data_IF_038862053312
#
_entry.id   IF_038862053312
#
_cell.length_a   1.000
_cell.length_b   1.000
_cell.length_c   1.000
_cell.angle_alpha   90.00
_cell.angle_beta   90.00
_cell.angle_gamma   90.00
#
_symmetry.space_group_name_H-M   'P 1'
#
loop_
_entity.id
_entity.type
_entity.pdbx_description
1 polymer ?
#
# COMPACT_ATOMS: atom_id res chain seq x y z
N UNK A 1 -5.89 5.04 -29.15
CA UNK A 1 -5.84 5.51 -27.64
C UNK A 1 -6.63 4.08 -27.09
N UNK A 2 -5.57 3.67 -26.15
CA UNK A 2 -6.42 2.55 -25.51
C UNK A 2 -7.42 2.87 -24.31
N UNK A 3 -8.76 2.44 -23.99
CA UNK A 3 -9.62 2.62 -23.24
C UNK A 3 -9.69 1.54 -22.00
N UNK A 4 -9.45 1.77 -20.59
CA UNK A 4 -9.21 0.97 -19.21
C UNK A 4 -10.52 0.85 -18.61
N UNK A 5 -10.95 0.01 -18.27
CA UNK A 5 -11.88 0.48 -17.06
C UNK A 5 -10.91 -0.23 -15.71
N UNK A 6 -10.80 0.57 -14.97
CA UNK A 6 -10.26 0.25 -13.86
C UNK A 6 -10.91 -0.22 -12.59
N UNK A 7 -11.17 -0.94 -12.31
CA UNK A 7 -11.66 -1.43 -10.93
C UNK A 7 -10.76 -1.52 -9.81
N UNK A 8 -10.99 -0.59 -8.55
CA UNK A 8 -10.10 -0.19 -7.60
C UNK A 8 -10.96 -0.02 -6.04
N UNK A 9 -10.88 0.21 -5.06
CA UNK A 9 -10.61 0.58 -3.50
C UNK A 9 -11.25 1.87 -3.72
N UNK A 10 -12.83 2.24 -3.31
CA UNK A 10 -13.36 3.61 -4.01
C UNK A 10 -13.61 4.60 -2.21
N UNK A 11 -11.97 4.26 -1.87
CA UNK A 11 -11.88 5.16 -0.57
C UNK A 11 -10.77 6.47 -0.96
N UNK A 12 -11.48 7.65 -0.80
CA UNK A 12 -11.37 9.21 -0.60
C UNK A 12 -10.37 9.66 0.50
N UNK A 13 -10.40 9.27 1.21
CA UNK A 13 -9.94 9.45 2.67
C UNK A 13 -9.21 9.42 3.12
N UNK A 14 -8.58 7.64 3.15
CA UNK A 14 -7.33 6.86 3.12
C UNK A 14 -6.14 7.46 1.57
N UNK A 15 -5.50 8.48 2.56
CA UNK A 15 -4.18 8.96 1.30
C UNK A 15 -3.21 7.43 0.50
N UNK A 16 -3.22 6.36 1.58
CA UNK A 16 -2.68 5.06 0.86
C UNK A 16 -3.48 4.72 -0.17
N UNK A 17 -5.21 4.50 0.07
CA UNK A 17 -5.46 3.77 -1.09
C UNK A 17 -5.71 4.75 -2.20
N UNK A 18 -5.99 6.15 -2.11
CA UNK A 18 -5.83 7.41 -3.27
C UNK A 18 -4.36 6.94 -4.08
N UNK A 19 -3.44 6.93 -3.16
CA UNK A 19 -1.78 7.40 -3.58
C UNK A 19 -1.47 5.91 -4.82
N UNK A 20 -2.46 4.67 -3.91
CA UNK A 20 -2.18 3.33 -4.95
C UNK A 20 -2.33 3.38 -6.33
N UNK A 21 -3.94 4.57 -6.39
CA UNK A 21 -5.34 4.36 -7.54
C UNK A 21 -4.14 4.86 -8.45
N UNK A 22 -3.50 6.26 -7.81
CA UNK A 22 -2.78 7.37 -8.66
C UNK A 22 -1.75 6.13 -9.31
N UNK A 23 -0.72 5.77 -8.58
CA UNK A 23 0.22 5.09 -8.86
C UNK A 23 -0.27 3.99 -10.57
N UNK A 24 -1.32 2.92 -9.94
CA UNK A 24 -1.33 2.49 -11.23
C UNK A 24 -1.63 2.81 -12.44
N UNK A 25 -2.87 4.18 -12.42
CA UNK A 25 -2.79 4.91 -13.46
C UNK A 25 -1.36 5.57 -14.40
N UNK A 26 -0.54 6.19 -13.59
CA UNK A 26 0.66 6.94 -13.50
C UNK A 26 1.35 5.32 -14.78
N UNK A 27 1.49 4.11 -14.17
CA UNK A 27 2.12 3.39 -14.52
C UNK A 27 0.94 2.86 -16.04
N UNK A 28 -0.13 2.61 -16.10
CA UNK A 28 -0.98 2.26 -17.19
C UNK A 28 -0.46 3.79 -17.92
N UNK A 29 -0.39 4.65 -17.74
CA UNK A 29 -0.16 5.98 -18.92
C UNK A 29 1.44 5.40 -19.43
N UNK A 30 2.32 5.14 -18.60
CA UNK A 30 3.74 5.10 -19.21
C UNK A 30 3.58 3.93 -20.14
N UNK A 31 2.91 2.72 -19.58
CA UNK A 31 2.84 1.35 -20.56
C UNK A 31 2.56 1.68 -21.80
N UNK A 32 1.21 2.23 -21.80
CA UNK A 32 0.26 2.60 -22.84
C UNK A 32 0.40 3.69 -24.04
N UNK A 33 1.32 4.95 -23.41
CA UNK A 33 1.04 6.02 -23.75
C UNK A 33 -0.63 6.24 -23.81
N UNK A 34 -1.01 7.00 -24.81
CA UNK A 34 -2.53 7.53 -24.81
C UNK A 34 -3.47 6.64 -24.22
N UNK A 35 -4.20 7.18 -23.23
CA UNK A 35 -4.86 6.31 -22.72
C UNK A 35 -6.23 6.92 -22.21
N UNK A 36 -7.06 6.32 -22.14
CA UNK A 36 -8.45 6.54 -21.32
C UNK A 36 -9.26 5.75 -20.33
N UNK A 37 -8.82 6.13 -19.21
CA UNK A 37 -8.93 5.60 -17.88
C UNK A 37 -10.71 5.75 -17.60
N UNK A 38 -10.92 4.58 -17.14
CA UNK A 38 -13.13 4.82 -16.41
C UNK A 38 -12.87 4.10 -15.19
N UNK A 39 -12.69 4.97 -14.04
CA UNK A 39 -12.64 4.39 -12.66
C UNK A 39 -13.87 3.75 -12.26
N UNK A 40 -13.71 2.68 -11.53
CA UNK A 40 -15.29 1.74 -11.03
C UNK A 40 -14.56 1.31 -9.68
N UNK A 41 -16.07 1.62 -8.73
CA UNK A 41 -15.90 0.67 -7.30
C UNK A 41 -15.66 -0.55 -7.51
N UNK A 42 -14.81 -1.14 -6.30
CA UNK A 42 -14.11 -2.44 -6.45
C UNK A 42 -16.06 -3.38 -6.12
N UNK A 43 -16.58 -2.81 -5.47
CA UNK A 43 -18.50 -3.20 -4.96
C UNK A 43 -19.06 -3.65 -6.52
N UNK A 44 -18.37 -2.88 -7.69
CA UNK A 44 -19.18 -3.28 -9.16
C UNK A 44 -18.39 -5.21 -9.39
N UNK A 45 -17.95 -5.98 -8.65
CA UNK A 45 -18.06 -7.13 -8.85
C UNK A 45 -18.83 -8.05 -7.91
N UNK A 46 -20.08 -7.42 -7.20
CA UNK A 46 -20.81 -7.95 -6.03
C UNK A 46 -21.88 -8.47 -6.25
N UNK A 47 -22.49 -7.23 -7.36
CA UNK A 47 -23.78 -7.17 -8.09
C UNK A 47 -23.84 -6.80 -9.13
N UNK A 48 -24.64 -7.40 -9.69
CA UNK A 48 -24.86 -7.29 -11.32
C UNK A 48 -25.71 -6.13 -11.60
N UNK A 49 -24.61 -5.07 -13.14
CA UNK A 49 -25.39 -3.78 -12.91
C UNK A 49 -25.41 -3.70 -14.56
N UNK A 50 -26.03 -3.79 -15.38
CA UNK A 50 -26.23 -4.24 -16.81
C UNK A 50 -25.27 -2.93 -17.44
N UNK A 51 -25.74 -1.97 -17.42
CA UNK A 51 -25.03 -0.81 -17.24
C UNK A 51 -23.32 -0.56 -17.16
N UNK A 52 -23.42 -1.14 -16.15
CA UNK A 52 -21.91 -0.57 -15.85
C UNK A 52 -21.00 -1.64 -16.69
N UNK A 53 -21.97 -3.31 -16.92
CA UNK A 53 -20.95 -4.71 -17.47
C UNK A 53 -20.75 -3.62 -19.08
N UNK A 54 -21.84 -3.53 -19.60
CA UNK A 54 -21.54 -2.88 -20.66
C UNK A 54 -20.51 -2.02 -20.84
N UNK A 55 -20.59 -0.74 -19.57
CA UNK A 55 -19.39 -0.03 -19.91
C UNK A 55 -17.92 -0.06 -19.83
N UNK A 56 -17.80 -1.07 -18.73
CA UNK A 56 -16.70 -2.24 -18.80
C UNK A 56 -16.56 -2.77 -20.39
N UNK A 57 -17.17 -3.94 -21.03
CA UNK A 57 -17.31 -4.76 -21.95
C UNK A 57 -17.16 -3.70 -23.21
N UNK A 58 -17.12 -2.33 -23.08
CA UNK A 58 -16.87 -1.47 -24.01
C UNK A 58 -15.67 -0.64 -24.37
N UNK A 59 -14.75 -1.17 -22.98
CA UNK A 59 -12.96 -0.81 -23.05
C UNK A 59 -12.00 -2.22 -23.54
N UNK A 60 -11.19 -1.48 -23.64
CA UNK A 60 -10.17 -2.40 -24.11
C UNK A 60 -10.13 -3.44 -23.32
N UNK A 61 -9.71 -3.05 -21.75
CA UNK A 61 -8.59 -4.05 -21.38
C UNK A 61 -9.61 -3.50 -19.67
N UNK A 62 -9.99 -4.26 -18.73
CA UNK A 62 -9.98 -4.29 -16.93
C UNK A 62 -8.93 -4.36 -16.49
N UNK A 63 -8.44 -3.58 -15.83
CA UNK A 63 -7.56 -3.29 -14.83
C UNK A 63 -8.06 -3.44 -13.51
N UNK A 64 -8.16 -4.74 -12.71
CA UNK A 64 -8.70 -4.49 -11.32
C UNK A 64 -7.51 -4.83 -9.84
N UNK A 65 -7.23 -3.62 -9.76
CA UNK A 65 -5.92 -3.39 -9.05
C UNK A 65 -5.75 -2.12 -8.44
N UNK A 66 -4.45 -1.71 -7.47
CA UNK A 66 -4.15 -1.48 -6.55
C UNK A 66 -4.59 -0.90 -5.56
N UNK A 67 -4.57 -2.12 -4.40
CA UNK A 67 -5.24 -2.05 -3.16
C UNK A 67 -5.35 -3.71 -2.10
N UNK A 68 -5.86 -3.50 -1.33
CA UNK A 68 -6.14 -4.83 -0.66
C UNK A 68 -7.81 -5.66 -1.27
N UNK A 69 -7.76 -5.52 -2.06
CA UNK A 69 -9.23 -5.62 -3.06
C UNK A 69 -9.31 -7.04 -2.21
N UNK A 70 -8.86 -8.36 -2.07
CA UNK A 70 -9.25 -9.15 -1.30
C UNK A 70 -9.10 -8.58 0.04
N UNK A 71 -10.39 -8.44 -0.10
CA UNK A 71 -10.78 -8.14 1.40
C UNK A 71 -12.19 -8.70 2.01
N UNK A 72 -12.56 -8.97 3.44
CA UNK A 72 -13.85 -9.69 3.85
C UNK A 72 -15.23 -8.58 3.07
N UNK A 73 -14.61 -7.51 3.32
CA UNK A 73 -15.93 -6.38 2.87
C UNK A 73 -16.45 -6.38 1.79
N UNK A 74 -15.57 -6.55 0.69
CA UNK A 74 -16.02 -6.68 -0.71
C UNK A 74 -15.99 -7.83 -1.13
N UNK A 75 -16.11 -9.14 -0.54
CA UNK A 75 -16.28 -10.48 -0.51
C UNK A 75 -17.73 -10.76 -0.62
N UNK A 76 -18.37 -11.97 -0.83
CA UNK A 76 -17.51 -12.78 -2.27
C UNK A 76 -18.10 -12.03 -3.57
N UNK A 77 -17.18 -12.35 -4.78
CA UNK A 77 -17.26 -11.62 -5.69
C UNK A 77 -18.80 -12.61 -6.43
N UNK A 78 -19.33 -11.87 -7.59
CA UNK A 78 -20.57 -12.71 -7.66
C UNK A 78 -19.99 -12.67 -9.07
N UNK A 79 -19.99 -14.51 -9.58
CA UNK A 79 -19.15 -14.82 -10.75
C UNK A 79 -20.24 -14.78 -11.92
N UNK A 80 -21.47 -14.61 -11.73
CA UNK A 80 -22.35 -14.09 -12.89
C UNK A 80 -21.84 -12.72 -13.46
N UNK A 81 -21.34 -12.00 -12.63
CA UNK A 81 -20.47 -10.53 -12.76
C UNK A 81 -19.30 -10.91 -13.83
N UNK A 82 -18.58 -11.31 -12.98
CA UNK A 82 -17.29 -12.05 -13.46
C UNK A 82 -17.44 -12.80 -15.15
N UNK A 83 -18.37 -13.69 -15.03
CA UNK A 83 -18.73 -14.61 -16.53
C UNK A 83 -19.11 -13.44 -17.32
N UNK A 84 -20.17 -12.38 -17.37
CA UNK A 84 -20.26 -11.59 -18.21
C UNK A 84 -19.23 -10.03 -18.54
N UNK A 85 -18.17 -10.36 -18.26
CA UNK A 85 -17.26 -9.47 -18.36
C UNK A 85 -16.64 -10.43 -19.76
N UNK A 86 -16.45 -9.33 -21.01
CA UNK A 86 -16.08 -10.40 -22.14
C UNK A 86 -14.47 -9.88 -22.63
N UNK A 87 -13.63 -8.49 -22.22
CA UNK A 87 -12.54 -8.40 -22.47
C UNK A 87 -11.50 -8.75 -21.52
N UNK A 88 -10.57 -9.09 -21.72
CA UNK A 88 -9.59 -9.49 -20.95
C UNK A 88 -9.06 -8.75 -19.35
N UNK A 89 -9.20 -9.69 -18.47
CA UNK A 89 -8.53 -8.82 -17.11
C UNK A 89 -7.53 -9.19 -16.43
N UNK A 90 -6.92 -8.01 -16.32
CA UNK A 90 -5.43 -8.19 -15.32
C UNK A 90 -5.76 -7.67 -14.03
N UNK A 91 -5.10 -8.74 -13.50
CA UNK A 91 -5.56 -8.40 -11.62
C UNK A 91 -3.26 -7.71 -11.64
N UNK A 92 -3.84 -6.51 -10.93
CA UNK A 92 -2.56 -5.71 -10.88
C UNK A 92 -2.35 -5.45 -9.50
N UNK A 93 -1.25 -5.61 -8.34
CA UNK A 93 -1.06 -5.05 -7.63
C UNK A 93 -1.39 -5.48 -6.41
N UNK A 94 -2.62 -6.81 -6.56
CA UNK A 94 -3.63 -6.75 -5.59
C UNK A 94 -3.03 -7.35 -3.72
N UNK A 95 -3.69 -7.19 -3.31
CA UNK A 95 -3.23 -7.90 -2.29
C UNK A 95 -4.17 -8.37 -1.34
N UNK A 96 -4.02 -9.43 -0.30
CA UNK A 96 -5.37 -10.63 0.67
C UNK A 96 -4.98 -9.95 1.81
N UNK A 97 -6.15 -9.13 2.42
CA UNK A 97 -5.97 -8.21 3.58
C UNK A 97 -6.19 -9.68 4.77
N UNK A 98 -5.98 -9.31 5.62
CA UNK A 98 -6.27 -10.31 7.19
C UNK A 98 -5.59 -9.53 7.98
N UNK A 99 -6.66 -8.63 9.35
CA UNK A 99 -6.28 -7.95 10.09
C UNK A 99 -5.56 -9.15 11.44
N UNK A 100 -5.78 -9.04 12.16
CA UNK A 100 -5.20 -9.67 13.41
C UNK A 100 -6.90 -9.74 14.42
N UNK A 101 -6.84 -10.98 14.76
CA UNK A 101 -8.45 -11.00 15.44
C UNK A 101 -9.44 -10.89 14.03
N UNK A 102 -9.16 -10.80 12.67
CA UNK A 102 -10.52 -11.11 11.56
C UNK A 102 -10.80 -12.48 11.60
N UNK A 103 -12.01 -12.82 11.81
CA UNK A 103 -12.35 -14.35 10.83
C UNK A 103 -11.47 -14.49 10.25
N UNK A 104 -11.36 -15.66 9.61
CA UNK A 104 -10.82 -16.64 8.49
C UNK A 104 -11.72 -16.32 7.09
N UNK A 105 -11.69 -15.89 6.29
CA UNK A 105 -12.64 -16.06 5.02
C UNK A 105 -12.94 -17.64 4.71
N UNK A 106 -14.71 -17.27 4.51
CA UNK A 106 -15.44 -18.40 3.98
C UNK A 106 -14.94 -19.29 3.27
N UNK A 107 -15.44 -20.42 2.37
CA UNK A 107 -15.39 -21.12 1.17
C UNK A 107 -15.47 -20.60 0.11
N UNK A 108 -16.81 -19.69 0.22
CA UNK A 108 -17.50 -19.24 -0.85
C UNK A 108 -16.59 -17.57 -1.20
N UNK A 109 -15.81 -17.33 0.04
CA UNK A 109 -15.38 -16.18 -0.18
C UNK A 109 -13.81 -16.27 -1.13
N UNK A 110 -13.40 -17.32 -0.79
CA UNK A 110 -12.13 -17.89 -1.31
C UNK A 110 -12.07 -18.14 -2.82
N UNK A 111 -13.45 -18.99 -3.08
CA UNK A 111 -13.63 -19.17 -4.28
C UNK A 111 -13.95 -18.31 -4.99
N UNK A 112 -14.62 -17.30 -4.82
CA UNK A 112 -14.75 -16.10 -5.82
C UNK A 112 -13.69 -15.92 -6.00
N UNK A 113 -12.90 -15.48 -5.01
CA UNK A 113 -11.49 -14.65 -5.79
C UNK A 113 -10.76 -15.57 -6.15
N UNK A 114 -10.47 -17.51 -6.67
CA UNK A 114 -9.89 -17.87 -7.18
C UNK A 114 -10.44 -17.86 -8.55
N UNK A 115 -11.79 -17.83 -8.61
CA UNK A 115 -12.95 -17.60 -9.82
C UNK A 115 -12.43 -16.69 -10.60
N UNK A 116 -12.28 -15.57 -10.06
CA UNK A 116 -12.29 -14.61 -10.60
C UNK A 116 -10.55 -14.26 -11.24
N UNK A 117 -9.35 -14.86 -10.36
CA UNK A 117 -7.90 -15.06 -10.93
C UNK A 117 -8.06 -16.31 -11.45
N UNK A 118 -9.06 -17.10 -11.94
CA UNK A 118 -8.74 -18.12 -12.85
C UNK A 118 -8.99 -17.10 -14.36
N UNK A 119 -10.43 -16.73 -14.42
CA UNK A 119 -10.68 -15.77 -15.74
C UNK A 119 -9.60 -14.55 -16.22
N UNK A 120 -8.89 -14.10 -15.10
CA UNK A 120 -8.21 -13.11 -15.56
C UNK A 120 -6.62 -13.54 -16.76
N UNK A 121 -6.45 -12.70 -17.46
CA UNK A 121 -5.32 -13.05 -18.69
C UNK A 121 -4.16 -13.01 -18.14
N UNK A 122 -3.70 -11.97 -17.09
CA UNK A 122 -2.75 -12.34 -15.94
C UNK A 122 -2.98 -11.71 -14.55
N UNK A 123 -2.23 -12.35 -13.80
CA UNK A 123 -2.73 -12.29 -12.18
C UNK A 123 -1.23 -11.41 -11.28
N UNK A 124 -1.15 -10.28 -11.62
CA UNK A 124 -0.02 -9.96 -10.77
C UNK A 124 -0.31 -9.11 -8.86
N UNK A 125 0.11 -9.97 -8.15
CA UNK A 125 0.16 -9.82 -6.61
C UNK A 125 0.72 -8.86 -5.77
N UNK A 126 0.98 -7.98 -4.46
CA UNK A 126 1.50 -7.22 -4.07
C UNK A 126 2.65 -8.04 -3.50
N UNK A 127 2.89 -9.27 -2.71
CA UNK A 127 3.51 -9.78 -2.31
C UNK A 127 3.14 -11.11 -2.43
N UNK A 128 4.35 -11.99 -1.21
CA UNK A 128 4.24 -13.21 -1.55
C UNK A 128 3.27 -14.27 -0.63
N UNK A 129 2.78 -13.53 0.44
CA UNK A 129 1.23 -13.97 1.20
C UNK A 129 0.12 -14.00 0.41
N UNK A 130 -0.37 -12.65 -0.56
CA UNK A 130 -1.32 -12.53 -1.35
C UNK A 130 -0.96 -14.45 -2.50
N UNK A 131 0.18 -14.24 -3.19
CA UNK A 131 0.48 -15.54 -3.71
C UNK A 131 0.07 -16.97 -3.13
N UNK A 132 0.76 -17.37 -1.91
CA UNK A 132 0.28 -18.24 -1.21
C UNK A 132 -0.74 -18.70 -0.96
N UNK A 133 -1.60 -17.83 -0.83
CA UNK A 133 -3.08 -17.30 -0.70
C UNK A 133 -4.01 -18.17 -1.55
N UNK A 134 -3.72 -17.78 -2.62
CA UNK A 134 -3.97 -17.90 -4.07
C UNK A 134 -3.70 -19.39 -4.41
N UNK A 135 -2.37 -19.99 -4.44
CA UNK A 135 -1.45 -21.12 -4.12
C UNK A 135 -2.36 -22.08 -3.76
N UNK A 136 -2.80 -22.12 -2.30
CA UNK A 136 -3.06 -22.72 -1.40
C UNK A 136 -4.56 -22.87 -1.57
N UNK A 137 -5.53 -22.55 -2.59
CA UNK A 137 -6.90 -22.26 -2.93
C UNK A 137 -6.71 -22.84 -4.11
N UNK A 138 -5.84 -23.45 -4.92
CA UNK A 138 -5.81 -23.86 -5.81
C UNK A 138 -5.70 -23.32 -7.10
N UNK A 139 -5.35 -22.37 -7.61
CA UNK A 139 -4.26 -21.08 -8.14
C UNK A 139 -2.53 -22.01 -8.65
N UNK A 140 -2.03 -22.71 -9.93
CA UNK A 140 -0.85 -22.83 -10.08
C UNK A 140 -0.12 -22.39 -9.66
N UNK A 141 0.86 -21.87 -9.05
CA UNK A 141 2.13 -20.80 -8.43
C UNK A 141 2.69 -20.00 -9.81
N UNK A 142 2.86 -21.17 -11.00
CA UNK A 142 3.53 -20.02 -12.02
C UNK A 142 2.57 -19.06 -12.89
N UNK A 143 1.64 -19.42 -12.13
CA UNK A 143 0.16 -18.25 -13.13
C UNK A 143 0.28 -16.84 -12.26
N UNK A 144 0.89 -16.64 -11.27
CA UNK A 144 0.42 -15.84 -9.91
C UNK A 144 2.08 -14.85 -9.85
N UNK A 145 2.04 -13.62 -10.89
CA UNK A 145 3.17 -12.94 -10.21
C UNK A 145 3.36 -12.27 -8.91
N UNK A 146 4.50 -12.00 -8.82
CA UNK A 146 4.58 -11.49 -7.27
C UNK A 146 5.63 -10.13 -7.61
N UNK A 147 4.51 -8.98 -8.05
CA UNK A 147 4.73 -7.69 -8.97
C UNK A 147 5.31 -6.33 -7.72
N UNK A 148 4.98 -6.63 -6.35
CA UNK A 148 5.34 -5.71 -6.00
C UNK A 148 3.95 -4.78 -5.67
N UNK A 149 4.05 -3.35 -4.82
CA UNK A 149 2.65 -2.54 -4.48
C UNK A 149 3.23 -1.86 -5.12
N UNK A 150 2.05 -1.02 -6.21
CA UNK A 150 1.73 -0.51 -7.40
C UNK A 150 2.20 1.60 -6.41
N UNK A 151 1.73 1.40 -5.36
CA UNK A 151 2.45 2.98 -4.74
C UNK A 151 4.00 3.17 -4.62
N UNK A 152 4.64 2.28 -4.59
CA UNK A 152 6.10 2.08 -4.41
C UNK A 152 6.77 3.19 -5.67
N UNK A 153 6.02 3.09 -6.98
CA UNK A 153 6.61 3.67 -7.62
C UNK A 153 4.94 5.11 -8.20
N UNK A 154 4.37 5.55 -7.11
CA UNK A 154 3.98 6.83 -6.59
C UNK A 154 4.73 8.06 -6.72
N UNK A 155 4.42 9.27 -8.36
CA UNK A 155 5.02 10.50 -7.93
C UNK A 155 5.08 11.37 -7.10
N UNK A 156 5.82 12.16 -7.10
CA UNK A 156 6.55 12.96 -6.37
C UNK A 156 6.10 14.27 -6.49
N UNK A 157 5.64 15.29 -6.09
CA UNK A 157 4.66 16.34 -6.90
C UNK A 157 5.61 17.29 -5.63
N UNK A 158 6.17 17.90 -6.39
CA UNK A 158 6.65 19.24 -5.19
C UNK A 158 5.43 20.54 -4.72
N UNK A 159 5.18 20.76 -3.33
CA UNK A 159 4.19 20.99 -2.19
C UNK A 159 4.55 23.01 -2.42
N UNK A 160 3.71 23.33 -3.56
CA UNK A 160 4.22 25.08 -3.43
C UNK A 160 3.68 25.45 -2.11
N UNK A 161 3.46 25.86 -0.93
CA UNK A 161 3.53 26.19 -0.05
C UNK A 161 4.03 25.17 1.54
N UNK A 162 4.98 24.35 1.03
CA UNK A 162 5.26 23.61 2.14
C UNK A 162 7.26 23.63 2.53
N UNK A 163 7.42 24.46 3.29
CA UNK A 163 8.90 23.97 3.85
C UNK A 163 9.15 23.73 4.74
N UNK A 164 10.41 22.66 4.99
CA UNK A 164 10.85 22.24 6.00
C UNK A 164 12.31 22.94 6.58
N UNK A 165 12.73 22.53 7.91
CA UNK A 165 13.94 23.04 8.39
C UNK A 165 15.01 22.42 7.92
N UNK A 166 16.10 23.12 8.45
CA UNK A 166 17.48 22.21 7.99
C UNK A 166 18.09 21.36 9.40
N UNK A 167 17.36 21.21 10.46
CA UNK A 167 17.56 20.14 11.18
C UNK A 167 16.56 18.61 10.93
N UNK A 168 17.71 17.65 11.71
CA UNK A 168 17.12 16.44 11.51
C UNK A 168 16.03 16.42 11.51
N UNK A 169 15.15 14.97 10.77
CA UNK A 169 13.92 14.87 10.39
C UNK A 169 13.22 13.54 10.42
N UNK A 170 12.46 13.72 11.92
CA UNK A 170 11.60 12.23 11.91
C UNK A 170 9.90 12.35 11.66
N UNK A 171 9.76 11.34 10.40
CA UNK A 171 8.65 11.46 10.22
C UNK A 171 7.66 10.30 11.47
N UNK A 172 6.57 10.54 11.89
CA UNK A 172 5.48 9.99 12.43
C UNK A 172 4.07 9.49 11.49
N UNK A 173 3.62 8.13 11.33
CA UNK A 173 2.18 7.72 11.28
C UNK A 173 2.02 6.91 12.28
N UNK A 174 0.17 6.80 12.31
CA UNK A 174 0.19 5.71 13.04
C UNK A 174 -1.46 5.19 12.29
N UNK A 175 -2.00 3.90 12.57
CA UNK A 175 -2.59 3.40 11.85
C UNK A 175 -4.09 3.85 12.64
N UNK A 176 -5.02 4.97 12.98
CA UNK A 176 -6.09 5.18 13.65
C UNK A 176 -6.98 5.70 12.77
N UNK A 177 -8.26 4.35 11.93
CA UNK A 177 -9.44 4.15 11.17
C UNK A 177 -10.19 4.08 11.96
N UNK A 178 -10.52 4.88 13.14
CA UNK A 178 -12.21 5.02 13.48
C UNK A 178 -12.52 3.85 14.19
N UNK A 179 -12.58 2.75 13.25
CA UNK A 179 -13.61 1.41 13.49
C UNK A 179 -12.18 0.32 14.44
N UNK A 180 -10.40 0.34 13.66
CA UNK A 180 -9.87 -0.23 13.85
C UNK A 180 -8.77 0.37 14.75
N UNK A 181 -9.49 0.84 16.31
CA UNK A 181 -8.75 1.29 17.12
C UNK A 181 -7.33 0.21 17.75
N UNK A 182 -6.39 1.16 18.63
CA UNK A 182 -5.33 0.34 18.76
C UNK A 182 -5.80 -1.06 20.00
N UNK A 183 -6.92 -0.89 20.16
CA UNK A 183 -7.44 -2.06 20.95
C UNK A 183 -6.50 -1.78 22.44
N UNK A 184 -6.12 -3.15 22.86
CA UNK A 184 -5.73 -3.01 24.15
C UNK A 184 -3.82 -2.44 23.99
N UNK A 185 -3.78 -2.13 22.83
CA UNK A 185 -2.08 -1.71 22.50
C UNK A 185 -1.89 -0.24 22.68
N UNK A 186 -3.60 0.91 22.78
CA UNK A 186 -2.91 1.93 23.16
C UNK A 186 -1.95 2.50 23.53
N UNK A 187 -2.06 2.35 24.85
CA UNK A 187 -0.91 2.81 25.53
C UNK A 187 0.92 2.27 25.35
N UNK A 188 0.93 1.75 24.97
CA UNK A 188 2.02 0.68 24.82
C UNK A 188 2.43 1.77 23.10
N UNK A 189 1.51 1.85 22.25
CA UNK A 189 1.65 2.47 21.09
C UNK A 189 1.88 3.95 21.61
N UNK A 190 1.03 4.20 22.37
CA UNK A 190 1.11 6.23 22.26
C UNK A 190 2.95 6.29 23.26
N UNK A 191 3.01 5.32 24.46
CA UNK A 191 4.53 5.70 24.95
C UNK A 191 5.27 5.43 24.04
N UNK A 192 5.74 4.31 23.13
CA UNK A 192 6.79 4.09 22.38
C UNK A 192 6.72 5.17 21.19
N UNK A 193 5.73 5.59 21.30
CA UNK A 193 5.79 6.43 19.87
C UNK A 193 6.48 8.49 20.58
N UNK A 194 6.20 8.55 21.57
CA UNK A 194 6.50 9.45 22.77
C UNK A 194 8.02 9.25 22.82
N UNK A 195 8.04 8.28 23.27
CA UNK A 195 9.63 7.97 23.85
C UNK A 195 10.51 8.21 22.50
N UNK A 196 10.11 7.32 21.80
CA UNK A 196 11.53 7.54 20.48
C UNK A 196 11.08 9.26 20.26
N UNK A 197 10.44 9.14 20.09
CA UNK A 197 10.42 11.14 19.62
C UNK A 197 10.77 12.11 20.41
N UNK A 198 10.88 12.33 21.79
CA UNK A 198 11.35 13.13 22.98
C UNK A 198 13.02 12.61 22.51
N UNK A 199 13.38 11.23 22.24
CA UNK A 199 14.56 10.71 22.47
C UNK A 199 15.37 11.67 21.48
N UNK A 200 14.76 11.37 19.98
CA UNK A 200 15.65 12.35 18.87
C UNK A 200 15.28 14.17 19.25
N UNK A 201 14.51 14.15 20.33
CA UNK A 201 14.37 16.22 19.93
C UNK A 201 15.28 16.28 21.16
N UNK A 202 15.46 15.93 22.09
CA UNK A 202 16.90 15.58 23.17
C UNK A 202 18.19 15.38 22.81
N UNK A 203 18.08 14.69 21.50
CA UNK A 203 19.85 14.37 21.06
C UNK A 203 20.27 14.81 19.96
N UNK A 204 19.27 15.63 19.38
CA UNK A 204 19.73 15.80 17.82
C UNK A 204 18.61 16.86 17.19
N UNK A 205 18.09 17.45 18.59
CA UNK A 205 17.33 18.97 18.40
C UNK A 205 16.18 18.33 17.02
N UNK A 206 15.88 17.39 16.90
CA UNK A 206 15.08 17.16 15.49
C UNK A 206 13.74 17.60 15.78
N UNK A 207 13.53 17.77 14.15
CA UNK A 207 12.01 18.16 14.06
C UNK A 207 11.28 16.88 13.68
N UNK A 208 10.18 17.18 14.59
CA UNK A 208 9.02 16.22 14.09
C UNK A 208 8.25 16.51 13.61
N UNK A 209 7.92 15.28 12.32
CA UNK A 209 6.74 15.32 11.39
C UNK A 209 5.91 14.18 11.50
N UNK A 210 4.59 14.56 12.17
CA UNK A 210 3.41 13.23 11.93
C UNK A 210 2.53 13.75 10.10
N UNK A 211 2.98 12.48 9.59
CA UNK A 211 2.73 11.94 8.46
C UNK A 211 0.98 11.54 7.96
N UNK A 212 0.08 12.65 8.11
CA UNK A 212 -1.40 11.71 8.31
C UNK A 212 -2.09 11.45 7.02
N UNK A 213 -2.57 10.26 6.83
CA UNK A 213 -3.02 9.17 6.02
C UNK A 213 -4.61 9.13 5.83
N UNK A 214 -5.15 9.57 7.56
CA UNK A 214 -6.66 9.23 7.43
C UNK A 214 -7.18 10.40 8.17
N UNK A 215 -8.22 10.98 8.37
CA UNK A 215 -8.85 12.12 9.26
C UNK A 215 -8.79 11.25 10.63
N UNK A 216 -9.21 10.39 10.50
CA UNK A 216 -9.60 9.20 11.49
C UNK A 216 -8.28 9.17 13.00
N UNK A 217 -7.59 9.68 12.30
CA UNK A 217 -6.38 9.91 13.02
C UNK A 217 -5.58 10.84 14.24
N UNK A 218 -6.69 12.34 13.29
CA UNK A 218 -6.55 13.46 14.33
C UNK A 218 -7.16 13.27 15.58
N UNK A 219 -8.05 11.72 16.29
CA UNK A 219 -8.82 11.67 17.04
C UNK A 219 -7.72 11.30 18.30
N UNK A 220 -6.49 10.80 17.70
CA UNK A 220 -5.67 10.52 18.91
C UNK A 220 -4.31 11.02 18.84
N UNK A 221 -4.22 11.78 17.90
CA UNK A 221 -2.94 12.76 17.67
C UNK A 221 -2.12 13.57 19.37
N UNK A 222 -3.60 13.95 19.80
CA UNK A 222 -3.16 14.86 21.04
C UNK A 222 -2.42 13.81 22.14
N UNK A 223 -2.91 12.43 22.13
CA UNK A 223 -2.25 11.65 22.94
C UNK A 223 -0.72 11.70 22.74
N UNK A 224 -0.17 11.42 22.12
CA UNK A 224 1.30 11.33 22.03
C UNK A 224 2.05 12.37 22.54
N UNK A 225 1.52 13.52 22.97
CA UNK A 225 2.01 14.96 23.99
C UNK A 225 3.37 15.08 23.14
N UNK A 226 3.63 15.25 22.02
CA UNK A 226 5.16 15.43 21.53
C UNK A 226 5.40 17.18 21.04
N UNK A 227 6.09 17.71 21.67
CA UNK A 227 6.61 19.01 21.53
C UNK A 227 6.43 19.72 19.82
N UNK A 228 6.18 20.44 19.74
CA UNK A 228 5.94 21.43 18.35
C UNK A 228 6.03 20.31 17.05
N UNK A 229 5.56 19.15 17.44
CA UNK A 229 5.25 17.87 16.18
C UNK A 229 4.15 19.06 14.85
N UNK A 230 5.13 18.68 13.72
CA UNK A 230 4.33 19.47 12.77
C UNK A 230 3.14 18.41 11.87
N UNK A 231 1.97 18.72 11.76
CA UNK A 231 1.15 17.52 11.23
C UNK A 231 1.45 17.95 9.17
N UNK A 232 1.31 16.78 8.92
CA UNK A 232 1.54 17.00 7.47
C UNK A 232 0.11 16.22 7.16
N UNK A 233 -0.61 17.25 6.43
CA UNK A 233 -1.71 16.53 5.76
C UNK A 233 -2.20 17.13 4.03
N UNK A 234 -1.11 16.91 3.15
CA UNK A 234 -0.91 17.40 1.79
C UNK A 234 -1.62 16.45 1.00
N UNK A 235 -2.09 16.80 -0.33
CA UNK A 235 -2.07 15.76 -1.25
C UNK A 235 -1.34 14.48 -1.35
N UNK A 236 -1.24 13.30 -1.35
CA UNK A 236 -0.82 11.88 -1.06
C UNK A 236 0.62 11.84 -2.18
N UNK A 237 0.73 12.88 -3.43
CA UNK A 237 1.85 12.97 -4.47
C UNK A 237 2.71 14.17 -3.80
N UNK A 238 1.62 15.40 -3.08
CA UNK A 238 3.13 16.49 -2.24
C UNK A 238 3.55 15.59 -0.69
N UNK A 239 2.70 14.70 -0.30
CA UNK A 239 3.20 14.51 0.85
C UNK A 239 4.66 13.34 0.27
N UNK A 240 4.27 12.12 -0.25
CA UNK A 240 5.37 11.64 -0.80
C UNK A 240 6.88 12.68 -0.87
N UNK A 241 6.93 13.68 -1.61
CA UNK A 241 7.61 15.07 -1.34
C UNK A 241 8.48 14.82 0.34
N UNK A 242 7.59 14.83 0.88
CA UNK A 242 7.59 15.23 1.94
C UNK A 242 8.68 14.12 2.59
N UNK A 243 7.94 12.77 2.34
CA UNK A 243 8.65 11.47 2.90
C UNK A 243 10.08 11.02 2.26
N UNK A 244 10.27 11.87 0.94
CA UNK A 244 11.62 11.76 0.51
C UNK A 244 12.85 12.43 1.63
N UNK A 245 12.36 13.93 2.01
CA UNK A 245 13.26 14.85 2.91
C UNK A 245 13.10 14.36 4.61
N UNK A 246 12.41 13.56 4.97
CA UNK A 246 12.43 12.63 6.10
C UNK A 246 13.94 11.84 6.17
N UNK A 247 14.89 11.90 7.57
CA UNK A 247 15.66 11.22 7.80
C UNK A 247 15.24 9.61 8.58
N UNK A 248 14.19 9.82 8.77
CA UNK A 248 13.92 7.98 9.29
C UNK A 248 12.19 8.79 9.60
N UNK A 249 11.68 7.48 8.97
CA UNK A 249 9.89 7.23 9.40
C UNK A 249 9.66 6.19 10.47
N UNK A 250 8.56 6.39 11.03
CA UNK A 250 7.94 5.77 12.09
C UNK A 250 6.62 5.36 11.39
N UNK A 251 6.35 4.51 11.16
CA UNK A 251 4.97 4.48 10.50
C UNK A 251 4.28 2.71 10.85
N UNK A 252 3.04 2.61 11.06
CA UNK A 252 2.26 2.24 11.27
C UNK A 252 1.46 1.55 10.29
N UNK A 253 0.67 2.49 9.57
CA UNK A 253 -0.24 2.32 8.35
C UNK A 253 1.14 1.42 7.64
N UNK A 254 0.21 0.20 6.76
CA UNK A 254 0.65 0.23 5.56
C UNK A 254 1.84 0.89 4.73
N UNK A 255 0.59 1.51 3.73
CA UNK A 255 0.92 2.61 2.93
C UNK A 255 1.88 3.61 3.58
N UNK A 256 2.36 4.28 4.37
CA UNK A 256 2.81 4.90 5.18
C UNK A 256 4.41 4.60 4.84
N UNK A 257 4.53 3.22 4.98
CA UNK A 257 5.68 2.31 5.11
C UNK A 257 6.12 2.25 3.29
N UNK A 258 4.83 1.77 2.71
CA UNK A 258 5.16 1.32 1.48
C UNK A 258 5.75 2.70 0.70
N UNK A 259 4.77 3.96 0.91
CA UNK A 259 5.68 5.28 0.38
C UNK A 259 6.97 5.52 0.69
N UNK A 260 7.53 5.44 2.16
CA UNK A 260 8.66 5.83 2.29
C UNK A 260 9.75 4.77 1.99
N UNK A 261 9.14 3.14 1.49
CA UNK A 261 10.12 2.33 0.65
C UNK A 261 10.27 3.33 -0.57
N UNK A 262 8.99 3.74 -1.65
CA UNK A 262 8.77 4.54 -2.63
C UNK A 262 9.93 5.55 -2.73
N UNK A 263 9.92 6.74 -1.48
CA UNK A 263 10.75 7.57 -1.81
C UNK A 263 12.15 7.66 -1.29
N UNK A 264 12.55 6.00 -0.92
CA UNK A 264 13.91 5.67 -0.37
C UNK A 264 14.32 6.02 0.76
N UNK A 265 13.35 6.64 1.83
CA UNK A 265 13.46 6.86 3.11
C UNK A 265 13.44 5.91 4.36
N UNK A 266 14.52 5.55 4.88
CA UNK A 266 14.86 4.55 6.01
C UNK A 266 13.26 4.36 6.89
N UNK A 267 12.71 3.19 7.29
CA UNK A 267 11.37 3.47 7.93
C UNK A 267 11.58 2.29 8.71
N UNK A 268 11.43 2.46 10.01
CA UNK A 268 10.63 1.01 10.73
C UNK A 268 8.89 1.44 10.93
N UNK A 269 8.95 0.06 10.78
CA UNK A 269 7.18 -0.99 10.12
C UNK A 269 6.53 -1.02 12.33
N UNK A 270 5.93 -0.39 12.15
CA UNK A 270 5.24 -1.27 13.18
C UNK A 270 3.87 -2.14 12.95
N UNK A 271 4.46 -3.29 12.98
CA UNK A 271 3.31 -4.40 11.99
C UNK A 271 2.26 -4.80 13.16
N UNK A 272 0.86 -4.38 13.11
CA UNK A 272 -0.37 -4.46 13.78
C UNK A 272 -0.51 -5.86 12.95
N UNK A 273 -0.27 -5.98 11.36
CA UNK A 273 -1.35 -7.03 10.81
C UNK A 273 -0.19 -7.83 9.49
N UNK A 274 -0.58 -9.25 8.72
CA UNK A 274 0.03 -9.34 8.72
C UNK A 274 0.85 -8.64 6.97
N UNK A 275 -0.05 -7.83 7.16
CA UNK A 275 0.44 -6.87 5.34
C UNK A 275 1.40 -5.93 5.75
N UNK A 276 1.97 -5.70 6.75
CA UNK A 276 3.13 -5.08 7.09
C UNK A 276 4.25 -5.88 7.23
N UNK A 277 4.17 -7.10 7.72
CA UNK A 277 5.26 -8.43 7.82
C UNK A 277 5.36 -9.12 6.32
N UNK A 278 4.56 -8.99 5.81
CA UNK A 278 4.59 -9.48 4.85
C UNK A 278 5.16 -8.63 3.43
N UNK A 279 4.97 -7.03 3.65
CA UNK A 279 6.10 -6.13 2.98
C UNK A 279 7.43 -5.87 3.26
N UNK A 280 7.73 -6.03 4.38
CA UNK A 280 9.15 -5.94 4.91
C UNK A 280 9.91 -7.11 4.27
N UNK A 281 9.44 -8.42 4.20
CA UNK A 281 9.98 -9.47 3.70
C UNK A 281 9.90 -8.95 2.47
N UNK A 282 9.16 -8.65 1.47
CA UNK A 282 8.75 -8.74 0.02
C UNK A 282 10.17 -7.38 -0.15
N UNK A 283 10.48 -6.43 0.84
CA UNK A 283 11.86 -5.53 -0.05
C UNK A 283 13.01 -6.12 0.66
N UNK A 284 12.69 -7.37 1.56
CA UNK A 284 14.18 -8.19 1.94
C UNK A 284 14.47 -7.66 3.08
N UNK A 285 13.76 -6.44 3.72
CA UNK A 285 14.31 -6.14 5.16
C UNK A 285 12.99 -6.07 6.24
N UNK A 286 12.87 -7.39 6.77
CA UNK A 286 12.29 -8.09 7.72
C UNK A 286 12.40 -7.13 9.22
N UNK A 287 14.09 -7.01 9.15
CA UNK A 287 14.38 -6.54 10.85
C UNK A 287 13.68 -5.15 10.44
N UNK A 288 12.84 -4.62 10.04
CA UNK A 288 12.61 -3.19 10.29
C UNK A 288 11.19 -3.27 10.61
N UNK A 289 10.90 -4.66 11.26
CA UNK A 289 9.42 -4.95 11.67
C UNK A 289 9.58 -4.60 13.38
N UNK A 290 8.78 -3.66 14.05
CA UNK A 290 8.35 -4.46 15.30
C UNK A 290 6.98 -4.58 15.28
N UNK A 291 6.78 -5.61 15.91
CA UNK A 291 5.36 -6.16 15.99
C UNK A 291 5.05 -5.95 17.40
N UNK A 292 3.53 -5.71 17.70
CA UNK A 292 2.79 -5.14 18.78
C UNK A 292 3.34 -5.82 19.86
N UNK A 293 3.43 -7.25 19.98
CA UNK A 293 3.64 -8.30 21.46
C UNK A 293 4.65 -7.34 21.96
N UNK A 294 5.80 -6.63 21.04
CA UNK A 294 7.23 -6.74 21.47
C UNK A 294 7.13 -4.73 21.42
N UNK A 295 6.53 -4.32 21.82
CA UNK A 295 6.48 -2.94 21.55
C UNK A 295 6.83 -2.77 23.14
N UNK A 296 7.32 -3.49 23.92
CA UNK A 296 7.90 -2.78 25.34
C UNK A 296 9.17 -1.85 25.44
N UNK A 297 8.86 -1.69 26.27
CA UNK A 297 10.16 -0.76 26.98
C UNK A 297 10.65 0.29 25.80
N UNK A 298 12.04 0.15 25.57
CA UNK A 298 12.62 0.91 24.98
C UNK A 298 12.62 0.13 23.06
N UNK A 299 12.13 -0.70 22.64
CA UNK A 299 11.99 -1.78 21.83
C UNK A 299 11.81 -0.80 20.66
N UNK A 300 11.20 0.50 20.15
CA UNK A 300 10.91 0.98 19.31
C UNK A 300 11.69 1.65 18.96
N UNK A 301 12.46 2.46 20.18
CA UNK A 301 13.32 3.70 19.97
C UNK A 301 14.69 2.81 19.63
N UNK A 302 14.91 1.34 20.28
CA UNK A 302 16.57 0.68 19.94
C UNK A 302 16.48 0.45 17.97
N UNK A 303 14.95 -0.02 18.08
CA UNK A 303 15.04 -0.31 16.54
C UNK A 303 15.54 1.22 15.76
N UNK A 304 14.69 1.94 15.58
CA UNK A 304 14.65 3.48 15.15
C UNK A 304 16.25 3.85 15.63
N UNK A 305 16.87 3.97 15.98
CA UNK A 305 18.15 4.15 16.42
C UNK A 305 19.18 3.40 15.63
N UNK A 306 18.72 2.11 15.49
CA UNK A 306 19.62 1.07 14.72
C UNK A 306 19.82 1.19 13.18
N UNK A 307 18.09 1.93 12.61
CA UNK A 307 18.13 1.95 11.56
C UNK A 307 18.51 3.45 11.02
N UNK A 308 18.50 4.56 12.14
CA UNK A 308 18.74 5.24 11.91
C UNK A 308 20.27 5.68 11.27
N UNK A 309 21.03 5.03 12.76
CA UNK A 309 22.83 4.96 11.99
C UNK A 309 23.33 4.34 11.16
N UNK A 310 22.38 3.09 10.69
CA UNK A 310 22.30 2.71 9.36
C UNK A 310 21.54 2.94 7.92
N UNK A 311 21.31 4.73 8.09
CA UNK A 311 20.33 4.94 7.01
C UNK A 311 20.83 4.88 5.37
N UNK A 312 22.20 5.25 5.47
CA UNK A 312 22.40 5.45 4.22
C UNK A 312 22.65 3.83 3.38
N UNK A 313 22.67 2.85 4.08
CA UNK A 313 22.71 1.20 4.01
C UNK A 313 21.26 1.10 3.42
N UNK A 314 20.39 1.75 4.11
CA UNK A 314 19.24 1.47 3.90
C UNK A 314 18.58 1.88 2.43
N UNK A 315 18.50 2.85 2.37
CA UNK A 315 18.63 3.94 1.08
C UNK A 315 19.28 3.23 -0.48
N UNK A 316 20.60 2.87 0.04
CA UNK A 316 21.24 2.45 -1.13
C UNK A 316 20.40 0.62 -1.38
N UNK A 317 20.22 0.11 -0.14
CA UNK A 317 19.69 -1.33 -0.43
C UNK A 317 18.06 -0.93 -0.89
N UNK A 318 17.13 0.05 -0.52
CA UNK A 318 15.59 0.67 -1.32
C UNK A 318 16.06 0.58 -2.60
N UNK A 319 16.96 1.30 -3.14
CA UNK A 319 17.32 2.38 -4.11
C UNK A 319 17.47 0.68 -5.53
N UNK A 320 18.45 -0.18 -4.96
CA UNK A 320 18.04 -1.54 -5.62
C UNK A 320 17.06 -2.50 -5.79
N UNK A 321 16.52 -2.53 -4.72
CA UNK A 321 15.34 -3.02 -4.43
C UNK A 321 14.29 -2.70 -5.51
N UNK A 322 13.80 -1.28 -5.43
CA UNK A 322 12.87 -0.63 -6.17
C UNK A 322 13.40 -0.92 -7.78
N UNK A 323 14.37 -0.69 -8.29
CA UNK A 323 14.87 -1.49 -9.86
C UNK A 323 14.39 -2.70 -9.64
N UNK A 324 14.88 -3.23 -8.88
CA UNK A 324 14.07 -4.94 -9.72
C UNK A 324 12.71 -4.84 -9.50
N UNK A 325 12.24 -4.40 -8.40
CA UNK A 325 10.45 -4.27 -8.33
C UNK A 325 10.22 -3.35 -9.63
N UNK A 326 10.56 -2.75 -10.29
CA UNK A 326 10.07 -2.27 -11.35
C UNK A 326 10.67 -2.84 -12.76
N UNK A 327 11.76 -3.74 -12.65
CA UNK A 327 12.34 -4.70 -13.74
C UNK A 327 10.89 -5.55 -13.49
N UNK A 328 10.04 -6.00 -12.64
CA UNK A 328 9.43 -6.84 -12.62
C UNK A 328 8.02 -6.40 -12.99
N UNK A 329 7.50 -4.88 -12.73
CA UNK A 329 6.46 -4.30 -13.68
C UNK A 329 6.62 -4.30 -15.16
N UNK A 330 7.81 -3.83 -15.68
CA UNK A 330 7.58 -3.46 -16.97
C UNK A 330 7.61 -5.11 -17.64
N UNK A 331 8.28 -6.46 -17.30
CA UNK A 331 8.15 -7.98 -17.42
C UNK A 331 6.89 -8.09 -17.24
N UNK A 332 5.85 -8.01 -16.39
CA UNK A 332 4.12 -7.93 -16.34
C UNK A 332 3.29 -7.20 -16.80
N UNK A 333 3.86 -6.00 -17.65
CA UNK A 333 3.10 -5.34 -18.85
C UNK A 333 3.76 -5.53 -19.76
N UNK A 334 4.74 -6.09 -20.28
CA UNK A 334 5.41 -6.55 -21.72
C UNK A 334 4.43 -7.52 -22.20
N UNK A 335 4.42 -8.85 -21.05
CA UNK A 335 3.40 -9.99 -21.60
C UNK A 335 1.67 -9.35 -21.89
N UNK A 336 1.25 -8.58 -21.37
CA UNK A 336 0.04 -7.99 -21.80
C UNK A 336 0.07 -7.10 -23.43
N UNK A 337 0.78 -6.18 -23.50
CA UNK A 337 1.61 -5.57 -24.57
C UNK A 337 1.52 -6.59 -25.90
N UNK A 338 1.97 -7.89 -25.48
CA UNK A 338 1.77 -8.84 -26.49
C UNK A 338 0.68 -9.53 -26.85
N UNK A 339 -0.08 -9.63 -25.52
CA UNK A 339 -1.22 -10.49 -25.87
C UNK A 339 -2.67 -9.18 -26.77
N UNK A 340 -2.32 -8.23 -26.32
CA UNK A 340 -3.26 -6.94 -26.83
C UNK A 340 -2.80 -6.61 -28.54
N UNK A 341 -1.50 -6.95 -28.53
CA UNK A 341 -1.18 -6.95 -30.64
C UNK A 341 -1.64 -8.02 -31.06
N UNK A 342 -1.88 -9.22 -30.14
CA UNK A 342 -2.72 -10.00 -31.10
C UNK A 342 -4.35 -10.25 -31.48
N UNK A 343 -4.78 -9.44 -31.00
CA UNK A 343 -6.21 -9.07 -30.78
C UNK A 343 -6.16 -7.88 -31.93
#
# INVERSE_FOLDING_TARGET
MIKIAHIHVWDQLNKGDVGIVLAVQDILRNAFGNVEIVDLPVETLKKANKDIIELINSQDILVIGGGGIFYRYFLPFDKKVIDSIKIPIIIFGVGYIREVGSRKLYPEEKESIVYLCRKASLIGVRDYYTKNFLTANGLKKETVDVIGDPAVFLREDEPENFKMGEALKIGLNLNYSGWLGFGRWQEEIIFSYRRTAEWFIENYNAEIYYLLHHPGEKNILHELRIPKMKIVDLPICEQKYVYRRLDLIIGMMLHSCVIAFGAETPAVNIAYDIRNKSFAKFINSPELVVSLNKLKDDALLERALSVFKNRDFYIKKFQNRKKKIEKKYQKFIEKKKELINQL
#
